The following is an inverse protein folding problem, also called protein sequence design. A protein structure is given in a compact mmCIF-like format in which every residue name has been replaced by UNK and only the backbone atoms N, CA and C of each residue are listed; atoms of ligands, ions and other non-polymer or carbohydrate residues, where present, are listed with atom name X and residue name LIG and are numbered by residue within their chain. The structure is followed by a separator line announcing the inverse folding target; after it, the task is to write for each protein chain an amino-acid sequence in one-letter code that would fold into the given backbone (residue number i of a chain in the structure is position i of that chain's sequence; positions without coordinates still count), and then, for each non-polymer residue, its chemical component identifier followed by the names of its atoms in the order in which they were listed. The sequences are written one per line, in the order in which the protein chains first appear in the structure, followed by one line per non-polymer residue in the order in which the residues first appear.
data_IF_466124007864
#
_entry.id   IF_466124007864
#
_cell.length_a   1.000
_cell.length_b   1.000
_cell.length_c   1.000
_cell.angle_alpha   90.00
_cell.angle_beta   90.00
_cell.angle_gamma   90.00
#
_symmetry.space_group_name_H-M   'P 1'
#
loop_
_entity.id
_entity.type
_entity.pdbx_description
1 polymer ?
#
# COMPACT_ATOMS: atom_id res chain seq x y z
N UNK A 1 -13.69 30.46 15.79
CA UNK A 1 -13.52 29.77 14.50
C UNK A 1 -12.32 29.20 14.40
N UNK A 2 -11.11 30.51 14.31
CA UNK A 2 -9.91 30.22 14.11
C UNK A 2 -9.19 29.04 14.73
N UNK A 3 -9.70 29.30 16.37
CA UNK A 3 -9.04 28.20 17.44
C UNK A 3 -9.33 26.91 17.63
N UNK A 4 -10.61 26.31 17.01
CA UNK A 4 -11.04 25.02 16.47
C UNK A 4 -10.79 24.41 15.31
N UNK A 5 -10.14 24.94 14.53
CA UNK A 5 -9.71 24.29 13.29
C UNK A 5 -8.48 24.27 13.76
N UNK A 6 -7.55 24.77 14.29
CA UNK A 6 -6.22 24.75 14.59
C UNK A 6 -5.78 23.66 15.65
N UNK A 7 -6.74 23.45 16.56
CA UNK A 7 -6.73 22.51 17.55
C UNK A 7 -6.62 20.96 16.50
N UNK A 8 -7.97 20.85 15.70
CA UNK A 8 -8.34 19.93 15.55
C UNK A 8 -6.92 19.80 14.21
N UNK A 9 -6.19 20.91 13.44
CA UNK A 9 -5.07 20.19 13.03
C UNK A 9 -3.91 20.12 14.13
N UNK A 10 -3.80 20.41 14.80
CA UNK A 10 -2.57 20.05 15.88
C UNK A 10 -3.04 18.66 16.59
N UNK A 11 -4.08 18.37 16.88
CA UNK A 11 -4.65 16.96 17.23
C UNK A 11 -4.51 16.06 15.84
N UNK A 12 -4.34 15.95 14.70
CA UNK A 12 -4.53 15.24 13.47
C UNK A 12 -2.86 15.24 13.50
N UNK A 13 -2.31 16.09 13.37
CA UNK A 13 -0.25 16.10 13.19
C UNK A 13 0.35 15.18 14.38
N UNK A 14 -0.55 15.65 15.33
CA UNK A 14 0.24 15.05 17.07
C UNK A 14 -0.29 13.20 16.73
N UNK A 15 -1.42 13.33 16.44
CA UNK A 15 -1.78 11.61 15.77
C UNK A 15 -0.93 11.36 14.87
N UNK A 16 -0.80 11.55 13.78
CA UNK A 16 -0.05 11.33 12.10
C UNK A 16 1.21 10.95 12.86
N UNK A 17 1.64 11.58 13.99
CA UNK A 17 3.40 11.78 14.25
C UNK A 17 3.39 10.76 15.43
N UNK A 18 2.57 10.44 16.49
CA UNK A 18 2.65 9.39 17.43
C UNK A 18 2.57 8.42 16.69
N UNK A 19 1.98 7.70 15.32
CA UNK A 19 1.35 6.74 14.51
C UNK A 19 2.58 6.80 13.62
N UNK A 20 3.36 6.86 13.17
CA UNK A 20 4.26 7.23 12.29
C UNK A 20 5.45 6.38 13.07
N UNK A 21 5.52 6.90 14.44
CA UNK A 21 6.19 6.32 15.37
C UNK A 21 5.86 4.87 16.15
N UNK A 22 5.01 4.39 15.82
CA UNK A 22 4.36 3.46 16.08
C UNK A 22 4.67 2.22 15.02
N UNK A 23 4.24 2.43 13.42
CA UNK A 23 4.72 2.09 12.58
C UNK A 23 6.19 1.83 12.52
N UNK A 24 6.95 2.75 12.79
CA UNK A 24 8.51 2.57 12.61
C UNK A 24 8.77 1.69 13.61
N UNK A 25 8.47 1.84 15.10
CA UNK A 25 8.70 0.81 16.33
C UNK A 25 8.44 -0.63 15.41
N UNK A 26 7.30 -0.72 14.94
CA UNK A 26 6.56 -2.40 14.60
C UNK A 26 7.54 -2.65 13.77
N UNK A 27 7.70 -2.17 12.37
CA UNK A 27 8.81 -2.87 11.57
C UNK A 27 10.26 -2.82 12.15
N UNK A 28 10.33 -2.04 12.86
CA UNK A 28 12.18 -2.52 13.31
C UNK A 28 12.16 -3.64 14.43
N UNK A 29 10.89 -4.13 14.95
CA UNK A 29 11.03 -4.86 15.81
C UNK A 29 10.45 -6.11 15.04
N UNK A 30 9.91 -6.21 14.50
CA UNK A 30 9.87 -7.28 13.47
C UNK A 30 10.71 -7.52 12.20
N UNK A 31 11.52 -8.98 12.59
CA UNK A 31 12.43 -9.51 12.05
C UNK A 31 11.90 -10.22 10.86
N UNK A 32 11.09 -9.33 9.59
CA UNK A 32 10.54 -10.13 9.14
C UNK A 32 11.63 -9.93 7.95
N UNK A 33 11.65 -10.84 7.47
CA UNK A 33 12.97 -11.74 6.26
C UNK A 33 11.80 -12.39 5.16
N UNK A 34 10.66 -12.85 5.39
CA UNK A 34 9.87 -12.99 3.94
C UNK A 34 8.70 -12.03 3.72
N UNK A 35 8.75 -11.73 2.52
CA UNK A 35 7.77 -10.53 2.30
C UNK A 35 6.11 -10.82 2.13
N UNK A 36 5.94 -12.38 2.41
CA UNK A 36 4.36 -12.57 3.19
C UNK A 36 3.88 -11.99 4.40
N UNK A 37 4.85 -12.10 4.93
CA UNK A 37 4.93 -11.45 6.90
C UNK A 37 4.87 -10.03 6.87
N UNK A 38 5.95 -9.29 5.78
CA UNK A 38 5.74 -7.78 5.53
C UNK A 38 4.10 -7.00 4.68
N UNK A 39 3.83 -8.06 4.06
CA UNK A 39 2.26 -7.38 3.30
C UNK A 39 1.36 -7.59 3.95
N UNK A 40 1.03 -8.77 4.85
CA UNK A 40 0.13 -8.65 5.93
C UNK A 40 0.35 -8.02 6.87
N UNK A 41 1.52 -7.17 7.43
CA UNK A 41 1.81 -6.26 8.42
C UNK A 41 1.55 -4.88 7.64
N UNK A 42 1.49 -4.83 6.78
CA UNK A 42 1.43 -3.70 6.25
C UNK A 42 -0.49 -3.75 5.85
N UNK A 43 -0.76 -4.44 5.41
CA UNK A 43 -2.30 -4.80 5.12
C UNK A 43 -3.05 -4.56 6.27
N UNK A 44 -2.43 -5.12 7.59
CA UNK A 44 -3.40 -4.84 8.80
C UNK A 44 -3.05 -3.37 9.24
N UNK A 45 -2.30 -2.99 9.05
CA UNK A 45 -1.77 -1.41 9.25
C UNK A 45 -2.68 -0.58 8.60
N UNK A 46 -2.79 -0.91 7.28
CA UNK A 46 -3.79 -0.16 6.51
C UNK A 46 -5.15 -0.45 6.96
N UNK A 47 -5.09 -1.25 7.64
CA UNK A 47 -6.74 -1.80 7.89
C UNK A 47 -7.20 -0.78 9.34
N UNK A 48 -5.94 -0.70 9.63
CA UNK A 48 -6.33 -0.32 11.02
C UNK A 48 -6.36 1.27 11.03
N UNK A 49 -6.30 2.07 10.04
CA UNK A 49 -6.39 3.35 10.13
C UNK A 49 -7.20 4.00 8.88
N UNK A 50 -7.43 3.31 7.88
CA UNK A 50 -8.36 3.60 7.04
C UNK A 50 -9.37 2.61 7.26
N UNK A 51 -10.71 3.11 7.15
CA UNK A 51 -11.99 2.43 7.44
C UNK A 51 -12.65 1.68 5.87
N UNK A 52 -11.63 0.89 5.44
CA UNK A 52 -11.82 0.15 4.54
C UNK A 52 -11.94 -1.31 4.44
N UNK A 53 -12.99 -2.09 3.62
CA UNK A 53 -13.19 -3.19 3.50
C UNK A 53 -12.22 -4.42 3.02
N UNK A 54 -11.71 -3.60 1.84
CA UNK A 54 -10.44 -4.13 1.05
C UNK A 54 -9.70 -3.46 1.12
N UNK A 55 -8.20 -4.16 0.77
CA UNK A 55 -6.77 -3.81 0.83
C UNK A 55 -6.00 -5.22 -0.10
N UNK A 56 -5.45 -4.90 -0.29
CA UNK A 56 -3.99 -5.55 -1.50
C UNK A 56 -3.16 -4.68 -1.33
N UNK A 57 -1.58 -5.59 -1.19
CA UNK A 57 0.06 -5.13 -1.63
C UNK A 57 0.17 -6.50 -2.56
N UNK A 58 0.42 -5.70 -3.80
CA UNK A 58 1.01 -6.28 -4.81
C UNK A 58 2.74 -5.68 -5.01
N UNK A 59 3.61 -7.00 -5.29
CA UNK A 59 4.39 -6.67 -5.13
C UNK A 59 5.34 -7.58 -6.76
N UNK A 60 6.27 -6.31 -7.66
CA UNK A 60 6.97 -7.26 -8.73
C UNK A 60 7.69 -8.67 -8.15
N UNK A 61 7.30 -9.41 -9.02
CA UNK A 61 8.40 -10.78 -9.19
C UNK A 61 9.46 -10.25 -9.99
N UNK A 62 10.87 -11.33 -9.95
CA UNK A 62 11.46 -11.12 -10.83
C UNK A 62 11.24 -10.80 -11.97
N UNK A 63 9.91 -11.18 -12.84
CA UNK A 63 9.96 -10.65 -14.57
C UNK A 63 9.05 -9.25 -14.38
N UNK A 64 9.44 -8.66 -13.64
CA UNK A 64 8.60 -7.15 -13.15
C UNK A 64 6.87 -7.32 -13.72
N UNK A 65 6.56 -8.53 -12.95
CA UNK A 65 5.05 -8.30 -13.22
C UNK A 65 4.98 -8.29 -11.60
N UNK A 66 3.17 -7.66 -11.53
CA UNK A 66 2.98 -7.56 -10.31
C UNK A 66 2.26 -9.10 -9.79
N UNK A 67 2.70 -9.26 -8.89
CA UNK A 67 2.19 -10.81 -7.91
C UNK A 67 1.07 -10.01 -6.78
N UNK A 68 0.50 -11.05 -6.29
CA UNK A 68 -0.55 -10.31 -5.27
C UNK A 68 0.44 -11.30 -3.74
N UNK A 69 1.13 -10.32 -3.15
CA UNK A 69 1.50 -10.10 -1.99
C UNK A 69 0.97 -10.58 -0.73
N UNK A 70 -0.36 -10.03 -0.39
CA UNK A 70 -1.75 -9.36 0.21
C UNK A 70 -2.90 -8.94 -0.43
N UNK A 71 -4.19 -9.58 -0.42
CA UNK A 71 -4.93 -9.10 -0.26
C UNK A 71 -6.53 -9.75 0.45
N UNK A 72 -7.25 -8.74 0.81
CA UNK A 72 -8.26 -9.14 1.78
C UNK A 72 -9.56 -8.29 1.04
N UNK A 73 -10.56 -8.33 1.45
CA UNK A 73 -11.51 -8.02 0.87
C UNK A 73 -12.34 -7.47 -0.39
N UNK A 74 -11.14 -7.96 -1.50
CA UNK A 74 -11.78 -7.82 -3.02
C UNK A 74 -11.90 -8.65 -4.10
N UNK A 75 -12.72 -9.74 -3.04
CA UNK A 75 -13.21 -10.68 -3.55
C UNK A 75 -12.40 -11.88 -4.30
N UNK A 76 -12.47 -11.98 -5.78
CA UNK A 76 -11.53 -12.81 -6.60
C UNK A 76 -10.12 -11.81 -6.73
N UNK A 77 -9.01 -12.70 -6.08
CA UNK A 77 -7.56 -11.67 -6.04
C UNK A 77 -6.81 -11.60 -7.17
N UNK A 78 -7.59 -12.66 -8.49
CA UNK A 78 -6.96 -12.47 -9.62
C UNK A 78 -7.03 -11.78 -10.30
N UNK A 79 -8.24 -11.03 -10.22
CA UNK A 79 -8.20 -9.53 -11.02
C UNK A 79 -7.89 -8.35 -10.65
N UNK A 80 -7.20 -8.41 -9.49
CA UNK A 80 -5.75 -7.59 -8.72
C UNK A 80 -4.97 -7.54 -9.88
N UNK A 81 -4.77 -9.01 -10.92
CA UNK A 81 -3.57 -9.18 -11.64
C UNK A 81 -3.73 -9.25 -13.13
N UNK A 82 -4.81 -9.25 -13.21
CA UNK A 82 -5.42 -9.63 -14.97
C UNK A 82 -4.92 -8.39 -15.51
N UNK A 83 -5.27 -8.68 -16.77
CA UNK A 83 -5.16 -7.42 -17.82
C UNK A 83 -5.42 -6.04 -17.71
N UNK A 84 -6.89 -6.46 -17.67
CA UNK A 84 -7.93 -5.17 -17.14
C UNK A 84 -7.11 -3.96 -15.87
N UNK A 85 -7.01 -4.46 -15.09
CA UNK A 85 -5.84 -3.81 -14.18
C UNK A 85 -4.57 -2.95 -14.60
N UNK A 86 -4.08 -3.91 -15.36
CA UNK A 86 -2.34 -3.80 -15.84
C UNK A 86 -2.16 -2.12 -16.39
N UNK A 87 -3.09 -1.37 -17.20
CA UNK A 87 -2.95 0.12 -17.12
C UNK A 87 -3.06 0.91 -15.96
N UNK A 88 -3.83 0.32 -14.76
CA UNK A 88 -4.45 1.39 -13.85
C UNK A 88 -2.81 0.99 -13.35
N UNK A 89 -2.53 -0.04 -12.82
CA UNK A 89 -1.11 -0.41 -11.98
C UNK A 89 0.12 0.59 -12.29
N UNK A 90 0.19 0.94 -14.10
CA UNK A 90 1.42 1.13 -14.73
C UNK A 90 1.09 2.67 -14.48
N UNK A 91 0.21 3.41 -15.03
CA UNK A 91 -0.42 4.43 -14.16
C UNK A 91 0.41 5.10 -12.93
N UNK A 92 -0.23 4.05 -11.69
CA UNK A 92 -0.12 4.51 -10.36
C UNK A 92 1.77 4.16 -10.23
N UNK A 93 2.21 3.52 -10.53
CA UNK A 93 3.59 3.38 -10.21
C UNK A 93 4.33 4.53 -11.01
N UNK A 94 3.84 4.91 -12.21
CA UNK A 94 4.90 6.29 -13.39
C UNK A 94 3.93 7.22 -12.19
N UNK A 95 3.33 7.55 -11.23
CA UNK A 95 2.41 8.54 -10.86
C UNK A 95 3.87 8.81 -9.45
N UNK A 96 4.22 7.62 -8.59
CA UNK A 96 4.36 7.86 -7.72
C UNK A 96 4.37 8.66 -6.48
N UNK A 97 3.13 8.75 -6.12
CA UNK A 97 2.23 9.27 -5.04
C UNK A 97 0.86 8.74 -4.85
N UNK A 98 0.29 8.92 -3.74
CA UNK A 98 -1.01 8.11 -3.08
C UNK A 98 -1.38 9.16 -4.14
N UNK A 99 -3.08 8.48 -4.79
CA UNK A 99 -3.90 8.69 -5.52
C UNK A 99 -4.99 8.65 -4.72
N UNK A 100 -6.13 9.11 -5.23
CA UNK A 100 -7.89 9.07 -4.38
C UNK A 100 -8.39 8.89 -5.76
N UNK A 101 -8.85 7.80 -6.42
CA UNK A 101 -9.77 7.58 -7.62
C UNK A 101 -11.08 7.20 -7.05
N UNK A 102 -12.00 8.45 -8.10
CA UNK A 102 -13.42 8.25 -7.92
C UNK A 102 -14.06 6.96 -8.67
N UNK A 103 -14.85 6.22 -8.64
CA UNK A 103 -15.99 5.13 -9.36
C UNK A 103 -15.49 5.17 -11.12
N UNK A 104 -15.71 6.96 -11.54
CA UNK A 104 -15.41 6.69 -12.90
C UNK A 104 -13.96 7.01 -13.57
N UNK A 105 -12.58 6.92 -12.55
CA UNK A 105 -11.46 6.87 -13.03
C UNK A 105 -11.16 5.45 -12.83
N UNK A 106 -11.57 4.88 -11.90
CA UNK A 106 -11.41 3.19 -12.05
C UNK A 106 -11.65 3.18 -12.97
N UNK A 107 -13.17 2.88 -13.58
CA UNK A 107 -13.72 2.32 -13.91
C UNK A 107 -13.02 2.55 -15.64
N UNK A 108 -12.95 3.63 -16.16
CA UNK A 108 -12.43 4.30 -16.91
C UNK A 108 -10.78 3.66 -17.26
N UNK A 109 -9.97 3.22 -16.23
CA UNK A 109 -8.94 2.14 -16.39
C UNK A 109 -9.00 0.83 -16.03
N UNK A 110 -10.01 0.23 -15.55
CA UNK A 110 -10.37 -0.92 -14.94
C UNK A 110 -11.99 -1.60 -15.50
N UNK A 111 -12.34 -1.36 -16.63
CA UNK A 111 -13.65 -1.55 -16.69
C UNK A 111 -14.16 -3.21 -15.64
N UNK A 112 -13.93 -3.83 -15.99
CA UNK A 112 -13.80 -5.20 -15.07
C UNK A 112 -13.37 -5.02 -13.65
N UNK A 113 -13.40 -3.90 -13.18
CA UNK A 113 -12.87 -3.80 -11.83
C UNK A 113 -13.75 -5.25 -10.89
N UNK A 114 -13.18 -5.19 -9.30
CA UNK A 114 -13.88 -5.89 -8.76
C UNK A 114 -15.16 -4.79 -7.84
N UNK A 115 -16.41 -5.42 -7.22
CA UNK A 115 -17.42 -4.70 -6.63
C UNK A 115 -16.84 -3.68 -5.43
N UNK A 116 -15.51 -4.22 -5.05
CA UNK A 116 -15.05 -3.54 -3.88
C UNK A 116 -14.39 -2.13 -4.58
N UNK A 117 -13.44 -2.03 -5.39
CA UNK A 117 -12.98 -1.06 -6.21
C UNK A 117 -13.75 -0.13 -7.32
N UNK A 118 -15.16 -0.71 -7.33
CA UNK A 118 -16.23 0.09 -8.34
C UNK A 118 -16.68 1.80 -7.62
N UNK A 119 -16.84 1.34 -6.51
CA UNK A 119 -16.84 2.93 -5.53
C UNK A 119 -16.07 3.96 -5.29
N UNK A 120 -14.56 3.35 -5.84
CA UNK A 120 -12.97 4.09 -5.35
C UNK A 120 -12.27 3.21 -5.24
N UNK A 121 -10.78 4.30 -5.52
CA UNK A 121 -9.73 3.61 -4.81
C UNK A 121 -9.06 4.45 -4.17
N UNK A 122 -8.35 4.25 -3.18
CA UNK A 122 -6.90 5.52 -2.81
C UNK A 122 -5.90 4.17 -3.14
N UNK A 123 -4.86 4.48 -3.77
CA UNK A 123 -3.82 3.92 -4.31
C UNK A 123 -2.26 4.29 -4.16
N UNK A 124 -1.21 3.69 -4.03
CA UNK A 124 0.42 4.10 -4.55
C UNK A 124 0.97 3.17 -4.50
N UNK A 125 2.52 3.33 -5.45
CA UNK A 125 3.31 3.03 -5.87
C UNK A 125 4.36 2.38 -4.36
N UNK A 126 4.30 1.50 -4.13
CA UNK A 126 6.02 0.93 -3.44
C UNK A 126 7.39 1.38 -4.00
N UNK A 127 7.72 2.02 -3.91
CA UNK A 127 9.08 2.81 -4.73
C UNK A 127 10.30 2.46 -3.72
N UNK A 128 11.54 1.91 -4.52
CA UNK A 128 12.52 1.23 -3.90
C UNK A 128 13.74 1.85 -4.57
N UNK A 129 14.17 3.12 -4.53
CA UNK A 129 15.30 4.32 -5.13
C UNK A 129 14.45 4.58 -6.27
N UNK A 130 14.83 4.97 -7.54
CA UNK A 130 13.81 5.17 -8.76
C UNK A 130 13.14 3.83 -9.41
N UNK A 131 13.05 2.57 -8.81
CA UNK A 131 12.13 1.97 -9.19
C UNK A 131 10.84 1.67 -8.52
N UNK A 132 9.49 1.15 -8.97
CA UNK A 132 8.43 1.12 -8.35
C UNK A 132 8.47 -0.41 -8.13
N UNK A 133 8.40 -0.93 -6.83
CA UNK A 133 8.44 -2.56 -6.84
C UNK A 133 7.47 -2.79 -6.31
N UNK A 134 6.41 -2.30 -6.73
CA UNK A 134 4.94 -2.99 -6.16
C UNK A 134 3.97 -1.27 -6.05
N UNK A 135 2.64 -1.78 -5.79
CA UNK A 135 1.67 -1.11 -5.59
C UNK A 135 0.67 -0.94 -3.76
N UNK A 136 0.50 -0.31 -2.96
CA UNK A 136 -0.68 -0.79 -2.27
C UNK A 136 -1.93 -0.07 -2.41
N UNK A 137 -3.16 -0.86 -2.41
CA UNK A 137 -4.06 -0.31 -2.72
C UNK A 137 -5.42 -0.65 -1.55
N UNK A 138 -6.38 0.54 -1.22
CA UNK A 138 -7.25 -0.01 -0.53
C UNK A 138 -8.72 0.83 -1.30
N UNK A 139 -9.96 0.00 -0.84
CA UNK A 139 -11.44 0.43 -1.27
C UNK A 139 -12.55 -0.37 -0.73
N UNK A 140 -13.43 -0.25 -0.97
CA UNK A 140 -14.90 -0.39 -0.05
C UNK A 140 -14.56 0.35 1.22
N UNK A 141 -14.27 1.59 1.39
CA UNK A 141 -14.46 2.80 2.21
C UNK A 141 -15.74 2.90 2.98
N UNK A 142 -15.84 2.53 4.23
CA UNK A 142 -16.99 2.57 4.79
C UNK A 142 -18.32 3.99 4.90
N UNK A 143 -17.61 5.23 5.01
CA UNK A 143 -18.22 6.14 4.51
C UNK A 143 -18.71 6.77 3.34
N UNK A 144 -18.09 6.17 2.43
CA UNK A 144 -18.03 6.47 1.00
C UNK A 144 -17.69 7.73 0.54
N UNK A 145 -17.05 8.33 1.53
CA UNK A 145 -16.15 9.61 1.22
C UNK A 145 -14.93 9.64 0.32
N UNK A 146 -14.64 10.64 -0.60
CA UNK A 146 -13.04 10.25 -0.60
C UNK A 146 -12.25 10.53 -0.24
N UNK A 147 -11.29 9.72 -0.61
CA UNK A 147 -10.05 10.14 0.62
C UNK A 147 -9.06 11.32 0.76
N UNK A 148 -9.12 11.92 2.19
CA UNK A 148 -8.41 12.83 2.27
C UNK A 148 -7.21 12.75 2.32
N UNK A 149 -6.81 14.01 2.18
CA UNK A 149 -5.16 14.32 1.99
C UNK A 149 -4.18 13.42 3.07
N UNK A 150 -4.65 13.57 4.40
CA UNK A 150 -3.94 12.74 5.48
C UNK A 150 -3.93 11.44 5.33
N UNK A 151 -4.95 10.68 4.92
CA UNK A 151 -5.08 9.05 3.83
C UNK A 151 -4.39 9.10 3.30
N UNK A 152 -3.96 9.71 2.53
CA UNK A 152 -3.23 9.89 1.21
C UNK A 152 -1.73 9.74 1.37
N UNK A 153 -1.23 11.03 2.46
CA UNK A 153 -0.03 10.73 3.23
C UNK A 153 -0.19 9.80 4.10
N UNK A 154 -1.07 9.08 4.96
CA UNK A 154 -0.57 7.69 5.35
C UNK A 154 -0.14 6.44 4.74
N UNK A 155 -1.27 6.30 3.34
CA UNK A 155 -0.86 5.41 2.79
C UNK A 155 0.72 5.58 1.94
N UNK A 156 1.19 7.10 1.67
CA UNK A 156 2.47 6.61 1.03
C UNK A 156 3.60 6.71 2.00
N UNK A 157 2.98 6.99 3.32
CA UNK A 157 4.22 6.44 4.81
C UNK A 157 4.18 5.29 4.92
N UNK A 158 3.08 4.53 4.92
CA UNK A 158 3.03 2.76 4.46
C UNK A 158 3.89 2.21 3.57
N UNK A 159 3.46 2.88 2.54
CA UNK A 159 4.54 2.53 1.03
C UNK A 159 5.78 2.59 1.26
N UNK A 160 6.27 3.80 2.10
CA UNK A 160 7.64 3.46 2.03
C UNK A 160 8.67 2.45 3.22
N UNK A 161 7.55 2.64 3.68
CA UNK A 161 7.61 1.38 5.22
C UNK A 161 8.09 -0.03 4.47
N UNK A 162 7.07 -0.60 3.64
CA UNK A 162 6.81 -1.36 2.58
C UNK A 162 7.94 -1.92 1.47
N UNK A 163 8.51 -0.56 1.21
CA UNK A 163 9.99 -0.59 0.58
C UNK A 163 11.26 -0.94 1.18
N UNK A 164 11.18 0.10 2.36
CA UNK A 164 12.01 -0.72 3.14
C UNK A 164 12.29 -2.06 3.68
N UNK A 165 10.80 -2.82 4.28
CA UNK A 165 11.41 -4.18 4.51
C UNK A 165 11.20 -4.89 3.08
N UNK A 166 10.85 -5.01 2.50
CA UNK A 166 11.03 -5.52 1.04
C UNK A 166 12.44 -5.60 0.59
N UNK A 167 13.08 -4.43 0.68
CA UNK A 167 14.97 -3.88 0.51
C UNK A 167 15.45 -5.18 1.65
N UNK A 168 15.20 -4.70 2.71
CA UNK A 168 15.84 -5.81 3.76
C UNK A 168 15.89 -7.36 3.73
N UNK A 169 14.51 -7.50 2.92
CA UNK A 169 14.26 -8.92 3.28
C UNK A 169 15.03 -9.81 1.88
N UNK A 170 15.20 -9.02 0.94
CA UNK A 170 15.78 -9.36 -0.44
C UNK A 170 17.25 -9.33 0.48
N UNK A 171 18.02 -8.30 0.86
CA UNK A 171 19.58 -8.25 1.07
C UNK A 171 19.62 -9.52 1.90
N UNK A 172 18.67 -9.93 3.30
CA UNK A 172 19.02 -10.92 4.04
C UNK A 172 18.84 -12.16 3.19
N UNK A 173 18.24 -12.29 2.02
CA UNK A 173 17.88 -13.56 1.29
C UNK A 173 19.05 -14.14 0.58
N UNK A 174 20.22 -12.70 -0.09
CA UNK A 174 21.08 -12.72 -0.78
C UNK A 174 22.14 -12.87 -0.37
N UNK A 175 22.71 -12.25 1.52
CA UNK A 175 23.30 -13.10 2.33
C UNK A 175 23.52 -14.38 2.48
N UNK A 176 22.60 -14.74 2.97
CA UNK A 176 22.13 -16.48 3.07
C UNK A 176 22.32 -17.52 1.93
N UNK A 177 22.13 -16.90 0.31
CA UNK A 177 22.36 -17.65 -0.25
C UNK A 177 24.08 -17.44 -0.43
N UNK A 178 25.07 -16.63 -0.22
CA UNK A 178 26.59 -16.26 -0.51
C UNK A 178 27.00 -17.19 0.69
N UNK A 179 26.38 -17.12 1.85
CA UNK A 179 26.83 -18.24 2.76
C UNK A 179 26.83 -19.97 2.94
N UNK A 180 25.82 -19.88 2.04
CA UNK A 180 25.58 -21.79 1.43
C UNK A 180 26.67 -21.95 0.25
N UNK A 181 26.90 -20.69 -0.45
CA UNK A 181 27.86 -21.46 -1.62
C UNK A 181 29.23 -21.34 -1.14
N UNK A 182 29.71 -20.71 0.13
CA UNK A 182 30.96 -20.87 0.77
C UNK A 182 31.05 -21.77 1.71
N UNK A 183 30.25 -22.72 1.80
CA UNK A 183 30.08 -24.16 2.77
C UNK A 183 30.30 -24.77 1.46
#
# INVERSE_FOLDING_TARGET
MAEVEFAHRYERALAGTQFLQLITRTFSNLRLTAHQEIADTISAMTGSFLDCRARAALLCDGSGQLAIAASEGFGDPAQLTGEGCRALWHWVMDEKRALSLGPEQVLARWPEAPPAACKGLACVAIDLHDRSIGVLAVADRRSRAPFAEDELVFLSCVSGLASMAVANADAHAEQRQQRKLAE
#
